data_IF_868164807025
#
_entry.id   IF_868164807025
#
_cell.length_a   1.000
_cell.length_b   1.000
_cell.length_c   1.000
_cell.angle_alpha   90.00
_cell.angle_beta   90.00
_cell.angle_gamma   90.00
#
_symmetry.space_group_name_H-M   'P 1'
#
loop_
_entity.id
_entity.type
_entity.pdbx_description
1 polymer ?
#
# COMPACT_ATOMS: atom_id res chain seq x y z
N UNK A 1 11.71 12.44 -8.18
CA UNK A 1 10.84 11.44 -6.79
C UNK A 1 9.50 11.14 -7.12
N UNK A 2 8.45 11.81 -7.85
CA UNK A 2 6.84 11.50 -7.64
C UNK A 2 7.54 10.28 -9.34
N UNK A 3 7.80 10.54 -10.68
CA UNK A 3 8.10 9.50 -11.11
C UNK A 3 8.44 8.27 -11.05
N UNK A 4 9.49 8.25 -9.54
CA UNK A 4 9.86 6.47 -8.92
C UNK A 4 8.77 6.51 -8.02
N UNK A 5 7.99 7.15 -7.34
CA UNK A 5 7.08 6.38 -6.55
C UNK A 5 5.53 6.16 -7.15
N UNK A 6 5.82 6.49 -9.07
CA UNK A 6 4.53 6.08 -9.52
C UNK A 6 4.99 4.86 -9.77
N UNK A 7 6.56 4.61 -10.52
CA UNK A 7 6.84 2.95 -10.59
C UNK A 7 6.97 1.94 -9.32
N UNK A 8 7.34 3.07 -8.38
CA UNK A 8 7.49 1.78 -7.23
C UNK A 8 6.01 1.68 -6.46
N UNK A 9 4.57 2.44 -7.01
CA UNK A 9 3.45 2.34 -6.14
C UNK A 9 3.47 0.99 -5.67
N UNK A 10 2.99 0.65 -4.12
CA UNK A 10 2.79 -0.62 -3.91
C UNK A 10 3.35 -1.44 -3.77
N UNK A 11 4.93 -1.21 -4.38
CA UNK A 11 6.13 -2.04 -4.10
C UNK A 11 6.80 -2.00 -2.82
N UNK A 12 7.06 -3.09 -2.26
CA UNK A 12 7.98 -2.42 -0.61
C UNK A 12 9.48 -2.02 -1.63
N UNK A 13 9.84 -1.20 -1.02
CA UNK A 13 11.15 0.01 -1.15
C UNK A 13 11.90 0.27 -0.33
N UNK A 14 13.36 0.26 -0.50
CA UNK A 14 14.05 1.08 0.82
C UNK A 14 14.88 2.33 0.58
N UNK A 15 15.28 3.21 1.72
CA UNK A 15 15.64 4.19 0.95
C UNK A 15 16.75 4.07 0.00
N UNK A 16 17.50 3.10 0.10
CA UNK A 16 18.78 3.48 -0.78
C UNK A 16 18.17 3.19 -1.90
N UNK A 17 17.11 1.97 -2.93
CA UNK A 17 16.33 2.26 -3.76
C UNK A 17 15.72 3.57 -4.26
N UNK A 18 15.45 4.31 -3.39
CA UNK A 18 14.98 5.04 -4.00
C UNK A 18 15.55 6.45 -4.30
N UNK A 19 16.90 6.37 -2.70
CA UNK A 19 18.30 7.06 -3.38
C UNK A 19 19.08 6.90 -4.92
N UNK A 20 19.04 5.74 -5.34
CA UNK A 20 19.99 5.75 -6.28
C UNK A 20 18.50 5.82 -7.61
N UNK A 21 17.68 5.31 -7.21
CA UNK A 21 16.66 5.61 -8.43
C UNK A 21 16.29 7.27 -8.35
N UNK A 22 16.59 8.52 -7.69
CA UNK A 22 16.94 9.70 -8.25
C UNK A 22 17.94 10.16 -8.02
N UNK A 23 19.29 9.37 -8.32
CA UNK A 23 20.27 10.14 -8.50
C UNK A 23 21.04 10.98 -7.19
N UNK A 24 20.59 10.52 -5.81
CA UNK A 24 20.74 11.13 -4.56
C UNK A 24 21.36 10.27 -3.51
N UNK A 25 21.46 11.06 -2.29
CA UNK A 25 22.06 10.29 -1.01
C UNK A 25 20.49 9.84 -0.26
N UNK A 26 20.99 8.87 0.37
CA UNK A 26 19.72 8.01 1.49
C UNK A 26 19.01 9.31 2.08
N UNK A 27 19.84 9.59 2.61
CA UNK A 27 19.10 10.84 3.52
C UNK A 27 18.59 11.73 2.52
N UNK A 28 18.89 12.73 1.62
CA UNK A 28 18.02 13.19 1.07
C UNK A 28 17.02 12.41 0.21
N UNK A 29 16.84 11.44 -0.30
CA UNK A 29 15.74 10.49 -0.14
C UNK A 29 14.39 10.16 0.50
N UNK A 30 15.10 10.00 2.12
CA UNK A 30 14.10 9.97 3.26
C UNK A 30 13.75 11.28 3.03
N UNK A 31 14.08 12.48 2.93
CA UNK A 31 13.75 13.69 3.25
C UNK A 31 13.05 14.20 2.79
N UNK A 32 13.14 13.93 1.17
CA UNK A 32 11.83 14.27 0.45
C UNK A 32 10.71 13.50 0.37
N UNK A 33 10.63 11.64 0.36
CA UNK A 33 9.60 11.17 0.97
C UNK A 33 9.07 11.44 1.95
N UNK A 34 9.29 12.28 3.11
CA UNK A 34 9.12 12.56 4.35
C UNK A 34 8.61 14.35 4.05
N UNK A 35 8.98 15.39 2.94
CA UNK A 35 8.40 16.46 2.68
C UNK A 35 7.08 15.90 1.90
N UNK A 36 7.31 14.88 0.69
CA UNK A 36 5.85 14.38 0.16
C UNK A 36 4.96 14.23 0.96
N UNK A 37 5.26 13.30 2.16
CA UNK A 37 4.24 12.82 3.26
C UNK A 37 3.19 14.06 4.17
N UNK A 38 4.18 14.94 4.08
CA UNK A 38 3.96 16.31 5.19
C UNK A 38 3.09 16.96 4.46
N UNK A 39 3.10 17.08 2.92
CA UNK A 39 2.38 17.85 1.96
C UNK A 39 1.08 17.41 1.49
N UNK A 40 1.03 15.90 2.24
CA UNK A 40 0.03 15.04 1.92
C UNK A 40 -0.38 14.89 0.33
N UNK A 41 1.56 14.72 -0.47
CA UNK A 41 0.90 14.29 -1.59
C UNK A 41 1.27 12.63 -1.61
N UNK A 42 1.87 12.26 -0.45
CA UNK A 42 2.36 10.56 -0.40
C UNK A 42 2.36 10.18 1.12
N UNK A 43 1.65 9.01 1.07
CA UNK A 43 1.44 7.98 2.29
C UNK A 43 2.91 7.24 2.40
N UNK A 44 3.46 6.85 3.71
CA UNK A 44 3.98 6.15 3.74
C UNK A 44 3.48 5.05 4.74
N UNK A 45 3.58 3.63 4.33
CA UNK A 45 2.82 2.58 4.98
C UNK A 45 3.97 1.84 4.96
N UNK A 46 4.39 1.53 6.21
CA UNK A 46 5.16 0.71 7.02
C UNK A 46 4.82 -0.55 7.13
N UNK A 47 6.27 -1.95 6.98
CA UNK A 47 5.74 -3.40 7.34
C UNK A 47 5.16 -3.21 9.14
N UNK A 48 4.78 -4.01 9.07
CA UNK A 48 4.03 -4.52 10.20
C UNK A 48 5.11 -5.30 11.53
N UNK A 49 5.38 -5.09 12.20
CA UNK A 49 6.74 -5.35 13.50
C UNK A 49 6.12 -6.89 13.59
N UNK A 50 6.72 -7.95 13.64
CA UNK A 50 6.29 -9.27 13.96
C UNK A 50 6.33 -9.73 15.37
N UNK A 51 6.93 -8.64 15.67
CA UNK A 51 7.24 -9.04 17.63
C UNK A 51 6.64 -8.21 18.59
N UNK A 52 5.48 -6.99 18.18
CA UNK A 52 5.09 -6.07 18.73
C UNK A 52 3.92 -5.36 17.89
N UNK A 53 3.08 -4.23 18.17
CA UNK A 53 2.21 -3.85 17.37
C UNK A 53 2.68 -3.00 17.44
N UNK A 54 2.28 -2.04 16.04
CA UNK A 54 3.35 -0.47 14.95
C UNK A 54 4.15 -1.44 14.10
N UNK A 55 4.57 0.07 13.76
CA UNK A 55 5.15 -0.21 12.19
C UNK A 55 7.15 -0.79 12.80
N UNK A 56 7.50 -1.60 11.54
CA UNK A 56 8.76 -2.07 11.47
C UNK A 56 9.60 -1.01 10.60
N UNK A 57 9.87 0.40 11.67
CA UNK A 57 10.63 1.31 10.87
C UNK A 57 11.95 1.37 10.19
N UNK A 58 12.83 0.00 10.09
CA UNK A 58 13.86 -0.49 9.35
C UNK A 58 13.55 -1.37 8.65
N UNK A 59 12.62 -2.06 8.09
CA UNK A 59 12.23 -2.94 7.05
C UNK A 59 11.79 -1.77 6.13
N UNK A 60 11.25 -2.67 4.55
CA UNK A 60 11.38 -1.90 3.70
C UNK A 60 9.73 -1.22 4.05
N UNK A 61 9.42 -0.04 3.04
CA UNK A 61 8.07 0.32 3.21
C UNK A 61 7.40 0.30 1.42
N UNK A 62 6.08 0.57 1.38
CA UNK A 62 5.24 0.81 0.37
C UNK A 62 5.24 2.55 0.56
N UNK A 63 4.73 3.14 -0.76
CA UNK A 63 4.52 4.85 -0.97
C UNK A 63 3.59 4.18 -1.84
N UNK A 64 2.79 4.97 -0.87
CA UNK A 64 1.34 5.51 -2.29
C UNK A 64 1.13 6.92 -2.13
N UNK A 65 0.11 7.08 -3.31
CA UNK A 65 -0.54 8.46 -3.69
C UNK A 65 -1.18 8.93 -2.89
N UNK A 66 -1.12 10.08 -2.34
CA UNK A 66 -2.68 10.74 -1.33
C UNK A 66 -4.13 10.56 -2.18
N UNK A 67 -3.62 11.26 -3.74
CA UNK A 67 -4.85 11.22 -4.35
C UNK A 67 -3.91 10.29 -5.84
N UNK A 68 -5.03 9.36 -6.27
CA UNK A 68 -4.05 7.99 -7.81
C UNK A 68 -4.27 9.08 -8.53
N UNK A 69 -5.06 10.71 -8.79
CA UNK A 69 -4.36 11.47 -10.60
C UNK A 69 -3.47 11.82 -10.35
N UNK A 70 -2.45 12.00 -9.39
CA UNK A 70 -0.99 12.33 -9.36
C UNK A 70 0.18 11.19 -9.96
N UNK A 71 -0.70 9.94 -9.82
CA UNK A 71 0.37 9.59 -10.69
C UNK A 71 0.42 9.30 -12.38
N UNK A 72 -0.53 10.62 -13.08
CA UNK A 72 -0.73 10.80 -14.03
C UNK A 72 0.55 12.16 -14.42
N UNK A 73 0.67 12.70 -12.89
CA UNK A 73 2.00 14.09 -13.22
C UNK A 73 3.22 13.70 -14.10
N UNK A 74 3.71 12.61 -13.90
CA UNK A 74 4.78 12.66 -14.57
C UNK A 74 4.82 12.87 -16.29
N UNK A 75 3.24 11.49 -16.82
CA UNK A 75 3.12 11.60 -18.07
C UNK A 75 2.59 13.63 -18.65
N UNK A 76 1.53 13.96 -18.34
CA UNK A 76 1.89 15.37 -18.31
C UNK A 76 2.81 16.50 -18.01
N UNK A 77 4.07 16.53 -17.49
CA UNK A 77 4.66 16.98 -17.49
C UNK A 77 6.11 17.03 -18.44
N UNK A 78 6.82 15.62 -18.72
CA UNK A 78 7.35 15.02 -19.56
C UNK A 78 7.15 14.28 -20.86
N UNK A 79 5.82 14.19 -20.90
CA UNK A 79 5.40 13.53 -22.06
C UNK A 79 5.89 12.08 -22.94
N UNK A 80 7.19 11.26 -21.62
CA UNK A 80 7.74 10.29 -22.08
C UNK A 80 7.41 9.25 -20.86
N UNK A 81 6.45 9.68 -20.04
CA UNK A 81 6.12 8.63 -18.56
C UNK A 81 5.60 7.31 -19.56
N UNK A 82 5.18 6.45 -18.83
CA UNK A 82 4.52 5.01 -19.22
C UNK A 82 3.36 5.22 -18.40
N UNK A 83 1.98 5.40 -18.39
CA UNK A 83 0.80 5.53 -17.52
C UNK A 83 0.96 4.42 -16.48
N UNK A 84 0.35 4.85 -15.62
CA UNK A 84 0.36 4.23 -14.01
C UNK A 84 -0.71 2.47 -14.26
N UNK A 85 0.18 1.85 -14.12
CA UNK A 85 -1.10 0.80 -14.40
C UNK A 85 -2.25 0.37 -13.74
N UNK A 86 -3.68 0.28 -13.98
CA UNK A 86 -4.47 0.25 -13.41
C UNK A 86 -4.55 -0.88 -11.80
N UNK A 87 -4.42 -1.72 -11.78
CA UNK A 87 -4.37 -2.13 -10.74
C UNK A 87 -3.39 -1.86 -9.46
N UNK A 88 -2.10 -0.96 -9.52
CA UNK A 88 -1.42 -0.28 -8.95
C UNK A 88 -2.41 0.92 -8.60
N UNK A 89 -3.03 1.20 -8.88
CA UNK A 89 -4.16 2.38 -8.87
C UNK A 89 -5.27 2.22 -8.22
N UNK A 90 -5.51 1.03 -8.33
CA UNK A 90 -6.68 0.53 -7.16
C UNK A 90 -6.16 0.25 -6.15
N UNK A 91 -5.06 -0.55 -5.87
CA UNK A 91 -4.15 -0.72 -5.03
C UNK A 91 -4.08 0.28 -4.08
N UNK A 92 -3.68 1.41 -4.41
CA UNK A 92 -3.34 2.38 -4.04
C UNK A 92 -4.60 3.54 -3.46
N UNK A 93 -5.89 2.88 -4.23
CA UNK A 93 -7.06 3.75 -3.73
C UNK A 93 -7.27 3.15 -2.42
N UNK A 94 -7.57 1.62 -2.46
CA UNK A 94 -8.19 0.96 -1.71
C UNK A 94 -7.80 1.39 0.22
N UNK A 95 -6.06 0.86 -0.11
CA UNK A 95 -4.98 1.53 0.76
C UNK A 95 -5.31 2.71 1.30
N UNK A 96 -6.03 4.02 0.33
CA UNK A 96 -6.57 5.22 0.78
C UNK A 96 -7.30 5.41 1.72
N UNK A 97 -8.61 4.88 1.08
CA UNK A 97 -9.56 4.72 1.61
C UNK A 97 -9.11 3.87 3.35
N UNK A 98 -8.68 2.90 3.05
CA UNK A 98 -8.47 2.43 4.64
C UNK A 98 -7.71 3.23 5.41
N UNK A 99 -7.17 4.15 4.99
CA UNK A 99 -6.24 5.15 5.90
C UNK A 99 -6.98 6.14 6.37
N UNK A 100 -7.90 6.61 5.50
CA UNK A 100 -9.20 7.32 6.04
C UNK A 100 -9.90 7.53 6.76
N UNK A 101 -10.17 5.48 6.77
CA UNK A 101 -11.48 5.14 7.88
C UNK A 101 -10.29 4.93 9.37
N UNK A 102 -9.45 4.73 9.08
CA UNK A 102 -8.38 3.81 10.48
C UNK A 102 -7.76 5.09 11.12
N UNK A 103 -6.71 6.09 10.57
CA UNK A 103 -6.02 6.84 11.02
C UNK A 103 -6.47 8.06 10.99
N UNK A 104 -7.85 8.89 11.22
CA UNK A 104 -8.02 9.69 10.89
C UNK A 104 -7.18 10.84 10.84
N UNK A 105 -6.92 10.93 9.78
CA UNK A 105 -5.33 11.41 8.91
C UNK A 105 -5.17 13.13 9.72
N UNK A 106 -3.70 12.90 10.88
CA UNK A 106 -2.47 14.14 10.96
C UNK A 106 -1.85 14.44 10.05
N UNK A 107 -0.96 14.89 10.10
CA UNK A 107 0.83 15.00 9.21
C UNK A 107 1.23 13.94 10.05
N UNK A 108 1.38 13.71 11.26
CA UNK A 108 2.53 12.80 11.58
C UNK A 108 1.72 11.44 11.50
N UNK A 109 -0.02 11.00 10.88
CA UNK A 109 0.17 9.60 10.52
C UNK A 109 0.55 9.73 8.92
N UNK A 110 0.60 10.19 7.92
CA UNK A 110 1.33 9.97 6.98
C UNK A 110 2.54 9.88 7.12
N UNK A 111 3.70 9.85 7.83
CA UNK A 111 4.99 9.63 8.13
C UNK A 111 4.85 8.62 9.13
N UNK A 112 3.87 8.13 10.44
CA UNK A 112 4.01 7.12 10.73
C UNK A 112 2.49 6.58 11.52
N UNK A 113 2.06 5.72 10.01
CA UNK A 113 0.60 5.02 10.58
C UNK A 113 0.73 4.20 11.66
N UNK A 114 -0.50 4.59 12.67
CA UNK A 114 -0.67 3.39 13.64
C UNK A 114 -1.56 2.45 13.59
N UNK A 115 -2.28 2.72 12.79
CA UNK A 115 -3.66 1.53 12.41
C UNK A 115 -3.20 0.90 11.33
N UNK A 116 -3.02 0.88 10.46
CA UNK A 116 -2.76 0.32 8.71
C UNK A 116 -1.58 0.43 8.96
N UNK A 117 -1.01 -1.00 8.23
CA UNK A 117 0.45 -1.29 7.99
C UNK A 117 0.39 -2.55 6.39
N UNK A 118 1.33 -2.87 5.71
CA UNK A 118 1.13 -3.91 5.73
C UNK A 118 2.07 -5.21 5.75
N UNK A 119 1.72 -6.42 5.36
CA UNK A 119 2.62 -7.62 6.25
C UNK A 119 3.57 -8.29 4.88
N UNK A 120 4.64 -8.59 5.02
CA UNK A 120 5.66 -9.94 4.62
C UNK A 120 5.93 -10.70 5.58
N UNK A 121 6.19 -12.04 4.58
CA UNK A 121 6.78 -13.06 5.39
C UNK A 121 8.52 -12.76 5.44
N UNK A 122 9.07 -13.89 6.20
CA UNK A 122 10.38 -13.94 5.36
C UNK A 122 10.47 -14.74 4.73
N UNK A 123 9.72 -15.65 4.27
CA UNK A 123 9.77 -16.19 2.61
C UNK A 123 9.18 -15.07 0.88
N UNK A 124 8.88 -13.98 1.86
CA UNK A 124 8.48 -13.23 0.34
C UNK A 124 7.21 -13.25 0.26
N UNK A 125 6.29 -13.85 1.00
CA UNK A 125 4.81 -14.09 0.59
C UNK A 125 4.10 -12.16 1.07
N UNK A 126 3.34 -11.27 0.83
CA UNK A 126 3.09 -10.66 1.25
C UNK A 126 1.60 -10.31 1.16
N UNK A 127 0.71 -9.57 2.01
CA UNK A 127 -0.65 -8.72 2.06
C UNK A 127 -0.08 -7.51 2.09
N UNK A 128 -1.35 -7.09 1.16
CA UNK A 128 -1.16 -5.24 1.11
C UNK A 128 -1.41 -4.61 1.85
N UNK A 129 -2.98 -5.18 3.10
CA UNK A 129 -2.54 -4.26 4.58
C UNK A 129 -2.98 -5.27 5.32
N UNK A 130 -2.67 -4.59 6.92
CA UNK A 130 -3.19 -5.07 7.71
C UNK A 130 -4.00 -3.68 8.75
N UNK A 131 -4.76 -3.33 8.83
CA UNK A 131 -6.09 -2.45 9.52
C UNK A 131 -6.43 -3.00 10.92
N UNK A 132 -6.70 -1.85 11.55
CA UNK A 132 -7.10 -2.21 12.82
C UNK A 132 -6.04 -2.09 13.94
N UNK A 133 -6.06 -1.80 15.36
CA UNK A 133 -5.53 -1.74 16.00
C UNK A 133 -5.78 -2.79 17.01
N UNK A 134 -6.65 -3.29 17.44
CA UNK A 134 -6.89 -3.98 18.69
C UNK A 134 -7.00 -6.00 17.83
N UNK A 135 -7.80 -5.53 16.66
CA UNK A 135 -8.37 -6.85 16.18
C UNK A 135 -8.04 -6.42 14.52
N UNK A 136 -7.12 -7.25 14.11
CA UNK A 136 -6.36 -6.84 12.70
C UNK A 136 -6.82 -7.19 11.59
N UNK A 137 -7.61 -6.78 10.90
CA UNK A 137 -8.08 -7.50 9.67
C UNK A 137 -7.09 -7.58 7.98
N UNK A 138 -6.68 -8.43 7.50
CA UNK A 138 -5.87 -8.65 6.44
C UNK A 138 -6.60 -8.49 4.95
N UNK A 139 -6.16 -7.67 4.28
CA UNK A 139 -6.94 -6.91 3.43
C UNK A 139 -6.17 -7.28 2.42
N UNK A 140 -6.70 -8.25 1.13
CA UNK A 140 -5.88 -8.20 -0.59
C UNK A 140 -6.03 -7.98 -1.48
N UNK A 141 -5.73 -6.65 -1.79
CA UNK A 141 -6.15 -6.51 -3.33
C UNK A 141 -5.88 -7.57 -4.52
N UNK A 142 -7.01 -7.48 -5.06
CA UNK A 142 -6.45 -8.71 -6.42
C UNK A 142 -7.56 -8.20 -7.69
N UNK A 143 -7.15 -7.10 -8.23
CA UNK A 143 -7.97 -6.06 -9.20
C UNK A 143 -8.47 -7.20 -10.26
N UNK A 144 -9.30 -8.02 -10.30
CA UNK A 144 -9.17 -9.09 -11.16
C UNK A 144 -11.05 -9.87 -10.96
N UNK A 145 -11.50 -9.96 -12.33
CA UNK A 145 -12.70 -10.81 -11.99
C UNK A 145 -12.72 -12.32 -11.54
N UNK A 146 -11.50 -12.75 -11.41
CA UNK A 146 -11.74 -13.78 -11.22
C UNK A 146 -10.92 -14.08 -10.02
N UNK A 147 -10.90 -14.49 -8.64
CA UNK A 147 -10.05 -14.29 -7.83
C UNK A 147 -9.74 -16.18 -7.31
N UNK A 148 -8.93 -16.69 -7.45
CA UNK A 148 -8.71 -18.26 -7.10
C UNK A 148 -8.06 -18.13 -5.63
N UNK A 149 -7.83 -19.42 -4.93
CA UNK A 149 -7.66 -19.74 -3.83
C UNK A 149 -5.93 -19.31 -3.84
N UNK A 150 -5.23 -19.52 -4.91
CA UNK A 150 -4.16 -19.70 -5.59
C UNK A 150 -3.69 -18.17 -5.24
N UNK A 151 -4.42 -16.85 -5.48
CA UNK A 151 -4.28 -15.77 -5.80
C UNK A 151 -4.73 -15.48 -4.49
N UNK A 152 -4.85 -15.91 -3.56
CA UNK A 152 -4.87 -15.52 -1.40
C UNK A 152 -4.69 -16.44 -0.93
N UNK A 153 -3.53 -17.34 -1.61
CA UNK A 153 -2.48 -18.04 -0.49
C UNK A 153 -1.90 -17.62 0.58
N UNK A 154 -0.90 -16.49 0.47
CA UNK A 154 -0.52 -16.01 1.77
C UNK A 154 -1.22 -15.30 2.48
N UNK A 155 -2.20 -14.41 2.13
CA UNK A 155 -3.46 -14.38 3.29
C UNK A 155 -3.97 -15.83 3.35
N UNK A 156 -4.90 -16.65 3.23
CA UNK A 156 -5.14 -17.57 3.68
C UNK A 156 -4.27 -18.65 4.45
N UNK A 157 -2.90 -18.64 4.18
CA UNK A 157 -2.19 -19.42 5.15
C UNK A 157 -1.57 -18.58 6.24
N UNK A 158 -1.67 -17.37 6.09
CA UNK A 158 -1.03 -16.22 6.84
C UNK A 158 -1.70 -15.90 8.71
N UNK A 159 -3.66 -15.42 8.02
CA UNK A 159 -4.14 -14.67 8.68
C UNK A 159 -5.72 -15.67 8.45
N UNK A 160 -6.17 -16.09 9.59
CA UNK A 160 -7.32 -17.31 9.79
C UNK A 160 -8.28 -16.00 9.16
N UNK A 161 -8.64 -15.14 9.09
CA UNK A 161 -9.23 -14.21 8.16
C UNK A 161 -9.06 -13.02 7.75
N UNK A 162 -9.73 -12.58 6.81
CA UNK A 162 -9.26 -11.28 5.82
C UNK A 162 -10.15 -10.99 5.05
N UNK A 163 -9.83 -9.33 4.20
CA UNK A 163 -11.39 -9.17 3.21
C UNK A 163 -10.25 -9.40 2.01
N UNK A 164 -10.82 -9.74 0.47
CA UNK A 164 -10.23 -10.37 -0.91
C UNK A 164 -10.93 -8.69 -1.67
N UNK A 165 -10.28 -7.65 -2.22
CA UNK A 165 -10.72 -6.82 -2.88
C UNK A 165 -10.22 -7.40 -4.56
N UNK A 166 -11.60 -7.30 -4.97
CA UNK A 166 -11.72 -7.71 -6.41
C UNK A 166 -12.08 -6.87 -7.53
N UNK A 167 -11.99 -6.90 -9.04
CA UNK A 167 -12.72 -6.16 -9.82
C UNK A 167 -14.14 -5.51 -9.47
N UNK A 168 -14.61 -6.36 -9.61
CA UNK A 168 -16.67 -6.40 -9.70
C UNK A 168 -17.21 -7.56 -8.95
N UNK A 169 -16.50 -8.63 -8.59
CA UNK A 169 -17.20 -9.71 -7.68
C UNK A 169 -17.32 -9.48 -6.18
N UNK A 170 -18.68 -9.65 -6.07
CA UNK A 170 -19.43 -9.59 -4.84
C UNK A 170 -19.31 -11.34 -3.88
N UNK A 171 -18.95 -11.60 -2.85
CA UNK A 171 -19.22 -13.11 -2.57
C UNK A 171 -18.89 -13.13 -1.12
N UNK A 172 -20.26 -12.91 -0.57
CA UNK A 172 -19.97 -13.13 0.99
C UNK A 172 -19.96 -14.29 1.84
N UNK A 173 -20.05 -15.24 1.23
CA UNK A 173 -20.45 -16.78 1.34
C UNK A 173 -19.85 -17.54 2.17
N UNK A 174 -18.09 -16.97 2.15
CA UNK A 174 -17.02 -16.94 2.71
C UNK A 174 -17.05 -16.08 3.75
N UNK A 175 -17.15 -16.08 5.06
CA UNK A 175 -17.18 -15.19 6.23
C UNK A 175 -15.81 -14.83 6.69
N UNK A 176 -15.03 -15.96 6.31
CA UNK A 176 -13.52 -15.77 6.69
C UNK A 176 -13.00 -14.87 5.68
N UNK A 177 -13.05 -15.07 4.47
CA UNK A 177 -12.22 -14.40 3.35
C UNK A 177 -13.31 -13.14 2.17
N UNK A 178 -14.28 -13.05 2.78
CA UNK A 178 -15.68 -12.32 1.70
C UNK A 178 -14.51 -11.72 0.93
N UNK A 179 -14.96 -11.54 -0.53
CA UNK A 179 -14.57 -10.69 -1.51
C UNK A 179 -15.32 -9.53 -1.83
N UNK A 180 -15.04 -8.53 -2.16
CA UNK A 180 -15.66 -7.26 -2.02
C UNK A 180 -15.01 -6.54 -2.97
N UNK A 181 -16.01 -5.41 -4.36
CA UNK A 181 -15.67 -5.20 -5.09
C UNK A 181 -14.48 -3.64 -4.56
N UNK A 182 -13.77 -3.70 -5.85
CA UNK A 182 -13.08 -1.87 -5.18
C UNK A 182 -13.76 -1.03 -5.14
N UNK A 183 -14.60 -1.13 -6.04
CA UNK A 183 -15.77 0.59 -5.78
C UNK A 183 -16.50 0.56 -4.74
N UNK A 184 -16.52 -0.15 -3.79
CA UNK A 184 -16.93 0.26 -1.82
C UNK A 184 -15.98 0.40 -1.07
N UNK A 185 -14.74 0.56 -1.50
CA UNK A 185 -13.70 1.26 -0.73
C UNK A 185 -13.76 2.66 -1.30
#
# INVERSE_FOLDING_TARGET
VIEHLVRALGHPSDWASLAEAIDADRRTAEDYARLLALTFVSLILYKADPRRPGPHLRAQRKLYLTDPLFAYLPMRIRQSAAAPEIPDLVENAVIMGLFRCEEQPRAESFLIPQALFYWRSKSGGEVDALTGITERVAVEVKYRRHVGAKDILTLTRSFPRGIVVTQDLLDVQDRRYPKVPAAMF
#
